data_IF_954042880433
#
_entry.id   IF_954042880433
#
_cell.length_a   1.000
_cell.length_b   1.000
_cell.length_c   1.000
_cell.angle_alpha   90.00
_cell.angle_beta   90.00
_cell.angle_gamma   90.00
#
_symmetry.space_group_name_H-M   'P 1'
#
loop_
_entity.id
_entity.type
_entity.pdbx_description
1 polymer ?
#
# COMPACT_ATOMS: atom_id res chain seq x y z
N UNK A 1 -2.60 17.76 -12.55
CA UNK A 1 -1.61 16.72 -11.93
C UNK A 1 -0.89 16.70 -10.47
N UNK A 2 -2.02 16.09 -9.83
CA UNK A 2 -1.29 16.29 -8.10
C UNK A 2 0.34 15.05 -7.79
N UNK A 3 0.11 14.07 -8.76
CA UNK A 3 1.19 12.45 -8.73
C UNK A 3 2.16 13.23 -8.59
N UNK A 4 2.93 13.97 -9.22
CA UNK A 4 4.43 14.63 -9.37
C UNK A 4 4.79 15.48 -8.04
N UNK A 5 3.73 16.26 -7.21
CA UNK A 5 4.02 17.19 -6.68
C UNK A 5 3.81 16.22 -4.65
N UNK A 6 2.73 15.38 -4.82
CA UNK A 6 3.19 14.34 -4.00
C UNK A 6 4.69 13.64 -3.86
N UNK A 7 5.11 12.89 -5.15
CA UNK A 7 5.74 12.25 -5.24
C UNK A 7 7.39 13.17 -4.29
N UNK A 8 7.31 14.46 -4.99
CA UNK A 8 8.57 15.64 -4.63
C UNK A 8 8.14 16.11 -3.18
N UNK A 9 7.01 16.01 -2.67
CA UNK A 9 7.16 16.73 -1.39
C UNK A 9 7.31 15.46 -0.19
N UNK A 10 7.60 13.64 -0.68
CA UNK A 10 8.10 13.01 -0.10
C UNK A 10 9.51 12.82 0.01
N UNK A 11 10.25 13.02 -0.88
CA UNK A 11 11.55 12.91 -1.44
C UNK A 11 12.24 14.44 -0.85
N UNK A 12 13.14 15.04 -0.99
CA UNK A 12 14.29 15.88 -0.39
C UNK A 12 14.12 17.31 -0.72
N UNK A 13 14.13 17.92 0.13
CA UNK A 13 14.41 19.70 -0.32
C UNK A 13 15.06 20.08 -1.86
N UNK A 14 14.92 20.94 -2.42
CA UNK A 14 15.75 21.26 -3.32
C UNK A 14 17.22 22.04 -3.40
N UNK A 15 16.69 22.71 -1.70
CA UNK A 15 18.06 23.54 -1.35
C UNK A 15 19.53 22.43 -0.59
N UNK A 16 19.20 22.11 0.30
CA UNK A 16 19.96 21.12 0.85
C UNK A 16 20.00 19.47 0.56
N UNK A 17 19.44 19.11 0.23
CA UNK A 17 19.11 17.72 0.18
C UNK A 17 18.26 16.58 0.88
N UNK A 18 17.48 17.13 1.91
CA UNK A 18 17.36 16.48 3.03
C UNK A 18 15.98 16.17 2.77
N UNK A 19 15.04 15.25 3.51
CA UNK A 19 13.84 15.07 3.41
C UNK A 19 13.32 16.11 4.76
N UNK A 20 12.08 16.41 4.83
CA UNK A 20 11.71 17.20 5.05
C UNK A 20 10.30 17.12 5.76
N UNK A 21 9.91 17.02 7.15
CA UNK A 21 8.96 16.71 7.64
C UNK A 21 7.58 17.80 7.41
N UNK A 22 8.35 19.24 8.02
CA UNK A 22 7.32 20.00 6.99
C UNK A 22 6.90 20.07 5.66
N UNK A 23 7.67 19.59 5.12
CA UNK A 23 7.23 19.72 3.42
C UNK A 23 6.15 18.64 3.53
N UNK A 24 6.47 17.71 4.32
CA UNK A 24 5.16 16.65 4.05
C UNK A 24 4.09 16.73 4.29
N UNK A 25 3.88 17.26 5.48
CA UNK A 25 2.59 17.84 6.17
C UNK A 25 1.99 19.17 5.77
N UNK A 26 2.91 20.00 5.00
CA UNK A 26 2.21 21.42 4.56
C UNK A 26 1.44 20.20 2.96
N UNK A 27 2.06 19.67 2.17
CA UNK A 27 1.36 18.75 1.11
C UNK A 27 -0.06 17.71 1.64
N UNK A 28 0.30 17.60 2.81
CA UNK A 28 -1.13 16.85 3.17
C UNK A 28 -2.29 16.98 3.53
N UNK A 29 -1.98 18.55 4.44
CA UNK A 29 -2.97 18.91 4.78
C UNK A 29 -3.54 20.18 3.73
N UNK A 30 -2.45 20.91 3.11
CA UNK A 30 -3.40 21.67 2.14
C UNK A 30 -4.09 20.27 0.58
N UNK A 31 -4.38 18.96 1.00
CA UNK A 31 -4.53 18.01 -0.15
C UNK A 31 -5.36 16.91 0.62
N UNK A 32 -6.73 17.55 1.26
CA UNK A 32 -7.76 16.59 2.09
C UNK A 32 -7.80 15.10 1.46
N UNK A 33 -8.29 14.71 0.24
CA UNK A 33 -7.50 13.46 -0.82
C UNK A 33 -6.67 13.00 -0.08
N UNK A 34 -5.65 12.87 0.40
CA UNK A 34 -4.83 12.59 0.95
C UNK A 34 -5.35 11.74 2.37
N UNK A 35 -6.10 12.03 3.08
CA UNK A 35 -6.39 12.13 4.63
C UNK A 35 -6.46 10.42 4.69
N UNK A 36 -7.46 10.03 3.79
CA UNK A 36 -7.78 8.44 4.18
C UNK A 36 -6.54 7.59 3.82
N UNK A 37 -5.73 7.97 3.10
CA UNK A 37 -4.42 7.13 2.54
C UNK A 37 -3.26 7.22 4.12
N UNK A 38 -3.38 8.44 4.07
CA UNK A 38 -2.10 8.79 5.12
C UNK A 38 -2.67 8.36 6.97
N UNK A 39 -3.71 8.09 6.76
CA UNK A 39 -4.38 7.49 7.78
C UNK A 39 -4.12 6.16 8.04
N UNK A 40 -3.94 5.43 6.95
CA UNK A 40 -3.21 3.77 6.75
C UNK A 40 -1.84 4.49 7.34
N UNK A 41 -1.49 5.03 6.44
CA UNK A 41 0.27 5.23 6.55
C UNK A 41 0.86 5.59 8.12
N UNK A 42 0.11 5.90 8.64
CA UNK A 42 0.25 6.81 9.86
C UNK A 42 0.23 5.65 11.17
N UNK A 43 -0.79 4.43 10.74
CA UNK A 43 -1.08 2.95 11.76
C UNK A 43 0.41 2.01 11.76
N UNK A 44 -0.28 0.57 12.02
CA UNK A 44 0.87 -0.18 12.36
C UNK A 44 1.13 -0.81 10.92
N UNK A 45 0.16 -0.56 9.46
CA UNK A 45 0.55 -0.74 7.81
C UNK A 45 1.59 -0.31 7.15
N UNK A 46 2.25 0.85 7.80
CA UNK A 46 2.88 1.61 7.45
C UNK A 46 3.95 1.37 7.49
N UNK A 47 4.69 0.32 8.76
CA UNK A 47 5.74 -0.55 8.90
C UNK A 47 5.51 -2.11 8.98
N UNK A 48 5.50 -2.62 7.73
CA UNK A 48 5.27 -4.40 7.99
C UNK A 48 6.45 -4.81 8.29
N UNK A 49 6.27 -5.86 9.28
CA UNK A 49 7.53 -6.51 9.44
C UNK A 49 8.52 -7.16 8.13
N UNK A 50 7.78 -7.86 7.28
CA UNK A 50 8.67 -8.33 6.29
C UNK A 50 7.30 -7.96 5.31
N UNK A 51 7.81 -8.28 3.67
CA UNK A 51 6.80 -8.63 2.25
C UNK A 51 6.20 -9.33 2.94
N UNK A 52 6.43 -10.39 3.82
CA UNK A 52 5.74 -11.93 3.31
C UNK A 52 4.63 -12.12 4.04
N UNK A 53 4.16 -10.13 5.29
CA UNK A 53 3.24 -10.35 6.18
C UNK A 53 3.09 -9.32 6.11
N UNK A 54 2.35 -8.63 4.88
CA UNK A 54 1.40 -7.56 4.28
C UNK A 54 0.21 -7.91 3.25
N UNK A 55 -0.46 -7.37 3.39
CA UNK A 55 -1.30 -7.74 1.96
C UNK A 55 -0.69 -6.96 0.83
N UNK A 56 -1.53 -7.49 -0.25
CA UNK A 56 -1.50 -6.27 -1.50
C UNK A 56 -3.03 -6.04 -2.09
N UNK A 57 -2.89 -4.51 -2.54
CA UNK A 57 -4.17 -4.43 -2.87
C UNK A 57 -4.10 -3.82 -4.33
N UNK A 58 -5.20 -4.27 -5.31
CA UNK A 58 -4.91 -3.42 -6.47
C UNK A 58 -5.56 -2.25 -6.77
N UNK A 59 -5.87 -1.54 -5.56
CA UNK A 59 -6.33 -0.30 -4.94
C UNK A 59 -7.61 0.56 -5.68
N UNK A 60 -7.20 0.41 -7.09
CA UNK A 60 -8.02 0.78 -8.22
C UNK A 60 -9.32 0.17 -8.63
N UNK A 61 -10.13 0.76 -9.09
CA UNK A 61 -11.93 -0.20 -10.15
C UNK A 61 -11.06 -0.50 -11.00
N UNK A 62 -11.18 -2.03 -11.13
CA UNK A 62 -10.87 -2.53 -12.45
C UNK A 62 -12.52 -2.98 -13.43
N UNK A 63 -12.53 -3.19 -14.63
CA UNK A 63 -13.62 -3.86 -15.32
C UNK A 63 -13.31 -5.35 -15.82
N UNK A 64 -13.95 -6.11 -15.05
CA UNK A 64 -14.34 -7.94 -15.73
C UNK A 64 -15.23 -7.82 -16.85
N UNK A 65 -14.89 -8.49 -17.69
CA UNK A 65 -16.63 -8.66 -18.81
C UNK A 65 -16.53 -10.58 -18.85
N UNK A 66 -17.38 -10.88 -18.64
CA UNK A 66 -17.81 -12.28 -19.51
C UNK A 66 -17.92 -12.53 -20.63
N UNK A 67 -18.17 -14.16 -20.69
CA UNK A 67 -18.48 -14.36 -22.20
C UNK A 67 -19.51 -13.97 -22.64
N UNK A 68 -20.47 -13.51 -21.82
CA UNK A 68 -21.76 -12.89 -22.90
C UNK A 68 -21.80 -11.53 -22.93
N UNK A 69 -20.46 -10.70 -22.56
CA UNK A 69 -20.52 -9.29 -22.57
C UNK A 69 -20.68 -8.63 -21.36
N UNK A 70 -21.63 -9.09 -20.23
CA UNK A 70 -21.76 -8.08 -19.23
C UNK A 70 -20.59 -7.87 -18.82
N UNK A 71 -20.32 -6.83 -17.95
CA UNK A 71 -19.36 -5.92 -17.06
C UNK A 71 -19.42 -6.15 -15.66
N UNK A 72 -18.89 -5.88 -15.11
CA UNK A 72 -18.16 -5.74 -13.34
C UNK A 72 -17.36 -4.95 -12.95
N UNK A 73 -17.61 -3.85 -12.28
CA UNK A 73 -16.28 -3.34 -11.47
C UNK A 73 -15.90 -4.43 -10.50
N UNK A 74 -14.53 -4.26 -10.12
CA UNK A 74 -13.93 -5.31 -9.68
C UNK A 74 -12.69 -4.77 -8.71
N UNK A 75 -12.53 -5.16 -7.58
CA UNK A 75 -11.32 -4.72 -6.52
C UNK A 75 -10.27 -6.19 -6.31
N UNK A 76 -9.16 -5.83 -6.31
CA UNK A 76 -8.28 -7.14 -5.88
C UNK A 76 -7.78 -6.83 -4.79
N UNK A 77 -7.75 -7.92 -3.67
CA UNK A 77 -7.36 -8.52 -2.47
C UNK A 77 -6.62 -8.92 -2.54
N UNK A 78 -4.89 -9.00 -2.32
CA UNK A 78 -4.21 -10.36 -2.10
C UNK A 78 -3.95 -10.50 -0.50
N UNK A 79 -4.53 -11.47 0.03
CA UNK A 79 -4.83 -11.83 0.93
C UNK A 79 -3.44 -12.96 1.85
N UNK A 80 -2.21 -12.32 2.50
CA UNK A 80 -0.90 -13.28 2.87
C UNK A 80 -1.91 -14.12 3.96
N UNK A 81 -1.51 -15.31 3.08
CA UNK A 81 -1.35 -16.91 4.03
C UNK A 81 -0.37 -16.83 5.41
N UNK A 82 0.36 -16.05 5.34
CA UNK A 82 1.67 -15.92 6.46
C UNK A 82 0.78 -15.73 8.21
N UNK A 83 -0.26 -14.87 7.87
CA UNK A 83 -0.51 -13.61 9.13
C UNK A 83 0.03 -12.09 8.77
N UNK A 84 -0.77 -11.33 9.05
CA UNK A 84 -0.32 -9.49 8.98
C UNK A 84 0.45 -9.20 10.23
N UNK A 85 1.64 -8.70 10.24
CA UNK A 85 2.39 -8.37 11.37
C UNK A 85 3.19 -6.90 11.07
N UNK A 86 3.77 -6.42 11.83
CA UNK A 86 4.38 -4.62 11.91
C UNK A 86 4.93 -4.94 12.68
N UNK A 87 6.11 -3.69 12.19
CA UNK A 87 7.26 -3.18 13.54
C UNK A 87 6.49 -2.50 14.18
N UNK A 88 7.19 -1.92 15.70
CA UNK A 88 6.78 -0.47 15.93
C UNK A 88 7.91 0.30 15.17
N UNK A 89 7.43 1.47 15.76
CA UNK A 89 8.61 2.42 14.99
C UNK A 89 9.77 2.54 15.78
N UNK A 90 10.03 2.15 16.70
CA UNK A 90 11.45 2.07 17.50
C UNK A 90 12.03 0.62 17.17
N UNK A 91 11.53 -0.67 16.62
CA UNK A 91 12.21 -2.08 16.17
C UNK A 91 12.06 -1.47 14.91
N UNK A 92 11.33 -0.53 13.88
CA UNK A 92 12.04 -0.16 12.66
C UNK A 92 13.22 0.81 12.50
N UNK A 93 13.21 1.91 13.21
CA UNK A 93 14.07 2.59 13.52
C UNK A 93 15.96 1.94 13.68
N UNK A 94 15.84 1.28 14.95
CA UNK A 94 17.02 0.04 15.11
C UNK A 94 17.23 -1.07 14.12
N UNK A 95 16.23 -1.51 13.26
CA UNK A 95 16.27 -2.27 12.17
C UNK A 95 17.16 -1.61 10.78
N UNK A 96 16.30 -0.11 10.95
CA UNK A 96 16.78 0.36 9.67
C UNK A 96 18.73 0.92 9.43
N UNK A 97 18.97 0.79 10.87
CA UNK A 97 20.12 0.79 11.51
C UNK A 97 21.42 -0.42 11.15
N UNK A 98 21.01 -1.09 11.73
CA UNK A 98 21.63 -2.38 11.76
C UNK A 98 21.51 -3.18 10.24
N UNK A 99 20.13 -3.24 9.14
CA UNK A 99 20.05 -3.83 8.06
C UNK A 99 19.16 -3.45 7.43
N UNK A 100 19.97 -2.46 6.16
CA UNK A 100 19.05 -1.63 5.22
C UNK A 100 18.31 -2.72 4.69
N UNK A 101 18.98 -3.50 3.91
CA UNK A 101 18.26 -4.42 3.30
C UNK A 101 17.42 -6.04 4.07
N UNK A 102 16.77 -5.40 5.21
CA UNK A 102 16.08 -6.35 6.08
C UNK A 102 14.84 -7.10 5.53
N UNK A 103 13.69 -6.33 4.68
CA UNK A 103 13.08 -6.99 3.95
C UNK A 103 13.24 -7.70 2.69
N UNK A 104 14.25 -7.58 1.96
CA UNK A 104 15.27 -8.18 0.73
C UNK A 104 15.89 -9.59 1.73
N UNK A 105 16.55 -9.58 2.45
CA UNK A 105 17.28 -10.73 2.97
C UNK A 105 15.88 -11.44 3.64
N UNK A 106 14.55 -11.39 4.20
CA UNK A 106 13.94 -11.94 4.63
C UNK A 106 12.94 -12.91 3.53
N UNK A 107 12.95 -12.18 2.01
CA UNK A 107 12.34 -12.71 1.38
C UNK A 107 13.21 -14.34 0.60
N UNK A 108 14.38 -13.63 0.25
CA UNK A 108 15.20 -14.22 -0.08
C UNK A 108 15.84 -15.56 0.65
N UNK A 109 15.90 -15.25 1.54
CA UNK A 109 16.22 -16.44 3.20
C UNK A 109 14.96 -17.46 2.88
N UNK A 110 13.61 -16.97 3.62
CA UNK A 110 12.60 -17.53 3.17
C UNK A 110 12.51 -18.89 2.46
N UNK A 111 12.31 -18.48 0.69
CA UNK A 111 12.35 -18.82 -0.61
C UNK A 111 13.52 -20.13 -0.30
N UNK A 112 15.45 -19.52 0.21
CA UNK A 112 16.11 -20.99 0.34
C UNK A 112 15.85 -21.77 1.15
N UNK A 113 14.91 -21.39 2.07
CA UNK A 113 14.48 -22.96 3.52
C UNK A 113 13.44 -23.31 2.69
N UNK A 114 13.11 -23.05 1.57
CA UNK A 114 11.41 -23.74 0.94
C UNK A 114 10.32 -23.19 1.47
N UNK A 115 10.38 -22.15 2.51
CA UNK A 115 9.20 -21.40 3.23
C UNK A 115 8.56 -20.46 2.12
N UNK A 116 8.20 -20.80 0.98
CA UNK A 116 7.76 -19.76 -0.11
C UNK A 116 6.30 -19.55 0.10
N UNK A 117 6.42 -17.80 0.33
CA UNK A 117 5.00 -17.11 1.07
C UNK A 117 4.02 -17.31 -0.13
N UNK A 118 2.92 -16.93 0.63
CA UNK A 118 1.53 -17.14 -0.69
C UNK A 118 0.58 -16.22 0.25
N UNK A 119 -0.34 -16.06 -1.60
CA UNK A 119 -1.51 -14.96 -0.67
C UNK A 119 -2.79 -15.59 -1.75
N UNK A 120 -3.69 -15.34 -1.27
CA UNK A 120 -5.16 -15.74 -1.59
C UNK A 120 -5.91 -14.75 -2.27
N UNK A 121 -6.15 -14.81 -3.49
CA UNK A 121 -6.51 -13.75 -3.95
C UNK A 121 -8.03 -13.77 -3.90
N UNK A 122 -8.54 -12.29 -3.91
CA UNK A 122 -10.02 -12.37 -3.36
C UNK A 122 -10.16 -11.31 -4.32
N UNK A 123 -11.61 -11.02 -5.11
CA UNK A 123 -12.06 -10.05 -5.48
C UNK A 123 -13.51 -9.85 -5.06
N UNK A 124 -13.56 -8.25 -4.87
CA UNK A 124 -14.87 -7.69 -4.61
C UNK A 124 -15.55 -7.78 -5.95
N UNK A 125 -17.04 -7.62 -6.28
CA UNK A 125 -17.58 -8.12 -7.85
C UNK A 125 -19.03 -6.76 -7.64
N UNK A 126 -18.91 -5.85 -8.39
CA UNK A 126 -19.99 -4.97 -8.64
C UNK A 126 -20.79 -5.11 -9.85
N UNK A 127 -22.01 -5.22 -10.08
CA UNK A 127 -22.74 -5.21 -11.68
C UNK A 127 -22.67 -3.60 -12.10
N UNK A 128 -21.93 -3.24 -13.03
CA UNK A 128 -22.07 -1.41 -13.39
C UNK A 128 -23.31 -0.83 -13.14
N UNK A 129 -24.43 -1.38 -13.65
CA UNK A 129 -25.76 -1.03 -12.52
C UNK A 129 -26.08 -0.61 -11.92
N UNK A 130 -25.28 -0.95 -10.74
CA UNK A 130 -25.01 -0.94 -9.21
C UNK A 130 -24.52 0.67 -9.16
N UNK A 131 -23.60 0.87 -9.91
CA UNK A 131 -22.47 1.78 -9.66
C UNK A 131 -22.78 3.13 -9.32
N UNK A 132 -23.79 3.70 -9.69
CA UNK A 132 -24.39 5.20 -10.15
C UNK A 132 -25.26 5.11 -8.75
N UNK A 133 -25.69 4.41 -7.96
CA UNK A 133 -26.92 4.37 -6.75
C UNK A 133 -25.83 3.54 -5.66
N UNK A 134 -24.46 3.97 -5.63
CA UNK A 134 -23.67 3.33 -4.46
C UNK A 134 -22.75 4.96 -3.61
N UNK A 135 -23.23 4.30 -2.55
CA UNK A 135 -22.99 5.16 -1.37
C UNK A 135 -21.58 6.33 -1.27
N UNK A 136 -20.04 5.87 -1.76
CA UNK A 136 -19.18 5.86 -2.09
C UNK A 136 -19.24 5.88 -3.83
N UNK A 137 -19.08 7.39 -4.12
CA UNK A 137 -18.48 7.73 -5.47
C UNK A 137 -16.76 7.86 -5.44
N UNK A 138 -16.26 7.71 -6.57
CA UNK A 138 -14.61 7.48 -7.59
C UNK A 138 -13.32 8.05 -5.67
#
# INVERSE_FOLDING_TARGET
>A
DQVPDFIRSQKRLPGNGLRDHNMQWDFWTLRPESAHQVTWLMGDRGIPKTYRHMNGYGSHTYQWINAAGERFWVKYHFKTDQGIDYLTQADADRIAGENADYHRKDLWDAIERGEFPSWTLHVQVMPVAEAENYRFTR
#
